data_IF_316528657785
#
_entry.id   IF_316528657785
#
_cell.length_a   1.000
_cell.length_b   1.000
_cell.length_c   1.000
_cell.angle_alpha   90.00
_cell.angle_beta   90.00
_cell.angle_gamma   90.00
#
_symmetry.space_group_name_H-M   'P 1'
#
loop_
_entity.id
_entity.type
_entity.pdbx_description
1 polymer ?
#
# COMPACT_ATOMS: atom_id res chain seq x y z
N UNK A 1 -20.76 5.81 0.18
CA UNK A 1 -20.26 5.33 1.44
C UNK A 1 -18.96 4.75 1.20
N UNK A 2 -18.10 4.87 1.90
CA UNK A 2 -16.84 4.20 2.06
C UNK A 2 -17.33 3.51 3.00
N UNK A 3 -17.39 1.88 3.21
CA UNK A 3 -17.54 1.22 4.23
C UNK A 3 -16.08 1.03 5.08
N UNK A 4 -16.14 1.39 6.31
CA UNK A 4 -15.63 1.36 7.53
C UNK A 4 -14.83 -0.26 7.29
N UNK A 5 -13.96 -1.00 6.97
CA UNK A 5 -13.87 -2.60 6.75
C UNK A 5 -13.19 -2.71 8.18
N UNK A 6 -14.29 -3.34 8.81
CA UNK A 6 -13.64 -3.91 10.39
C UNK A 6 -12.52 -4.85 9.95
N UNK A 7 -11.58 -5.20 10.89
CA UNK A 7 -10.30 -5.94 10.67
C UNK A 7 -10.77 -7.28 11.92
N UNK A 8 -10.53 -8.31 11.38
CA UNK A 8 -11.29 -9.34 12.26
C UNK A 8 -9.71 -9.96 12.50
N UNK A 9 -8.87 -10.24 11.52
CA UNK A 9 -7.80 -10.89 11.67
C UNK A 9 -6.79 -10.18 11.29
N UNK A 10 -5.82 -10.16 12.11
CA UNK A 10 -4.10 -9.38 11.16
C UNK A 10 -2.64 -10.04 12.12
N UNK A 11 -2.43 -10.90 11.24
CA UNK A 11 -1.34 -11.33 11.44
C UNK A 11 -0.30 -10.67 10.56
N UNK A 12 1.02 -10.68 11.57
CA UNK A 12 2.58 -10.24 11.27
C UNK A 12 3.18 -11.02 11.14
N UNK A 13 4.00 -10.77 9.63
CA UNK A 13 4.89 -12.42 9.60
C UNK A 13 6.36 -11.30 8.77
N UNK A 14 7.19 -11.75 9.83
CA UNK A 14 8.58 -11.35 9.23
C UNK A 14 9.52 -12.32 9.07
N UNK A 15 10.18 -11.30 7.58
CA UNK A 15 10.90 -12.70 6.69
C UNK A 15 12.15 -12.29 6.83
N UNK A 16 13.07 -12.45 8.18
CA UNK A 16 13.94 -11.67 8.22
C UNK A 16 15.41 -12.39 6.77
N UNK A 17 14.71 -13.19 6.15
CA UNK A 17 16.27 -13.53 5.12
C UNK A 17 15.91 -12.61 4.18
N UNK A 18 14.76 -12.12 3.87
CA UNK A 18 13.76 -11.23 2.17
C UNK A 18 13.96 -9.72 3.22
N UNK A 19 14.27 -9.33 4.23
CA UNK A 19 13.99 -8.09 4.90
C UNK A 19 12.99 -7.30 4.46
N UNK A 20 11.73 -8.62 4.59
CA UNK A 20 10.37 -8.12 4.61
C UNK A 20 9.69 -8.42 5.61
N UNK A 21 9.09 -7.13 5.70
CA UNK A 21 8.15 -7.76 6.77
C UNK A 21 5.99 -7.80 6.20
N UNK A 22 5.64 -8.91 6.68
CA UNK A 22 4.54 -8.74 5.76
C UNK A 22 3.19 -9.11 6.99
N UNK A 23 2.28 -8.52 6.61
CA UNK A 23 1.04 -7.98 7.40
C UNK A 23 -0.36 -8.69 6.56
N UNK A 24 -1.01 -9.84 6.86
CA UNK A 24 -1.71 -10.62 6.42
C UNK A 24 -3.28 -9.48 7.44
N UNK A 25 -4.24 -9.35 6.96
CA UNK A 25 -5.24 -8.50 7.47
C UNK A 25 -6.74 -9.55 6.34
N UNK A 26 -7.18 -10.34 7.45
CA UNK A 26 -9.34 -10.40 7.02
C UNK A 26 -9.91 -8.79 6.99
N UNK A 27 -10.66 -8.82 6.07
CA UNK A 27 -11.13 -7.55 6.27
C UNK A 27 -12.67 -7.72 5.64
N UNK A 28 -13.36 -7.42 6.11
CA UNK A 28 -15.71 -7.82 5.64
C UNK A 28 -15.94 -6.49 5.78
N UNK A 29 -16.84 -6.60 4.92
CA UNK A 29 -17.67 -5.46 4.30
C UNK A 29 -19.18 -5.20 5.16
N UNK A 30 -19.33 -6.41 6.15
CA UNK A 30 -20.46 -6.96 7.20
C UNK A 30 -19.42 -6.98 8.40
N UNK A 31 -20.35 -6.36 9.23
CA UNK A 31 -19.95 -6.58 10.55
C UNK A 31 -20.04 -8.02 11.34
N UNK A 32 -19.28 -8.47 11.57
CA UNK A 32 -18.97 -10.07 11.86
C UNK A 32 -19.00 -10.05 13.34
N UNK A 33 -19.64 -10.63 13.70
CA UNK A 33 -19.62 -10.53 15.61
C UNK A 33 -18.51 -11.19 15.97
N UNK A 34 -18.51 -12.10 15.24
CA UNK A 34 -17.69 -12.93 15.42
C UNK A 34 -17.21 -13.91 14.40
N UNK A 35 -16.14 -14.30 13.76
CA UNK A 35 -15.40 -15.75 12.94
C UNK A 35 -15.50 -17.15 14.01
N UNK A 36 -16.57 -18.19 13.31
CA UNK A 36 -15.96 -20.02 13.83
C UNK A 36 -15.12 -19.78 13.96
N UNK A 37 -14.83 -21.12 14.78
CA UNK A 37 -13.03 -21.64 14.53
C UNK A 37 -12.73 -22.31 13.46
N UNK A 38 -13.72 -22.93 13.08
CA UNK A 38 -14.05 -23.79 11.95
C UNK A 38 -14.12 -22.80 10.82
N UNK A 39 -14.33 -21.95 10.60
CA UNK A 39 -13.92 -20.83 9.56
C UNK A 39 -12.67 -20.22 9.59
N UNK A 40 -12.37 -19.75 10.85
CA UNK A 40 -11.10 -19.00 11.16
C UNK A 40 -9.75 -20.46 10.77
N UNK A 41 -10.04 -21.31 10.81
CA UNK A 41 -8.76 -22.57 10.74
C UNK A 41 -8.90 -22.44 9.16
N UNK A 42 -9.95 -22.57 8.77
CA UNK A 42 -10.40 -22.48 7.10
C UNK A 42 -9.70 -21.47 6.20
N UNK A 43 -9.55 -20.48 6.59
CA UNK A 43 -8.78 -18.86 6.42
C UNK A 43 -7.38 -19.32 6.42
N UNK A 44 -7.37 -19.78 7.65
CA UNK A 44 -5.71 -20.07 7.96
C UNK A 44 -4.51 -20.65 7.11
N UNK A 45 -5.68 -22.33 7.21
CA UNK A 45 -5.20 -22.93 5.77
C UNK A 45 -5.17 -22.67 3.95
N UNK A 46 -6.28 -21.74 4.22
CA UNK A 46 -6.09 -21.11 2.91
C UNK A 46 -4.53 -20.54 2.92
N UNK A 47 -4.08 -19.36 3.68
CA UNK A 47 -3.46 -18.50 3.76
C UNK A 47 -2.11 -19.24 3.44
N UNK A 48 -2.16 -20.35 4.23
CA UNK A 48 -0.57 -20.90 4.55
C UNK A 48 -0.33 -21.83 2.95
N UNK A 49 -1.17 -22.22 2.60
CA UNK A 49 -0.91 -22.52 1.44
C UNK A 49 -0.32 -21.34 0.24
N UNK A 50 -0.15 -20.39 0.03
CA UNK A 50 0.34 -19.92 -0.14
C UNK A 50 1.65 -18.78 -1.03
N UNK A 51 2.22 -19.27 -1.99
CA UNK A 51 3.58 -19.42 -2.34
C UNK A 51 3.66 -17.58 -2.94
N UNK A 52 4.99 -17.65 -2.44
CA UNK A 52 5.10 -16.27 -2.66
C UNK A 52 6.08 -16.42 -4.39
N UNK A 53 5.46 -16.00 -5.56
CA UNK A 53 6.02 -16.21 -6.51
C UNK A 53 6.41 -14.25 -7.15
N UNK A 54 7.30 -13.68 -6.97
CA UNK A 54 7.85 -12.52 -8.01
C UNK A 54 7.16 -12.54 -9.49
N UNK A 55 7.23 -13.66 -10.03
CA UNK A 55 6.57 -13.66 -11.43
C UNK A 55 5.07 -13.80 -11.59
N UNK A 56 4.34 -13.66 -10.56
CA UNK A 56 2.98 -13.89 -10.61
C UNK A 56 2.57 -12.50 -10.38
N UNK A 57 1.67 -12.04 -11.08
CA UNK A 57 0.62 -10.78 -10.81
C UNK A 57 0.58 -10.77 -8.99
N UNK A 58 0.88 -9.73 -8.83
CA UNK A 58 0.46 -9.19 -7.11
C UNK A 58 1.40 -10.55 -6.27
N UNK A 59 2.70 -11.33 -7.30
CA UNK A 59 3.44 -11.75 -5.70
C UNK A 59 3.06 -12.86 -5.43
N UNK A 60 1.88 -13.24 -5.40
CA UNK A 60 1.71 -14.50 -4.63
C UNK A 60 0.61 -15.31 -5.87
N UNK A 61 1.00 -16.75 -5.64
CA UNK A 61 0.05 -17.79 -6.15
C UNK A 61 -0.15 -18.75 -4.83
N UNK A 62 -1.62 -19.79 -5.61
CA UNK A 62 -1.64 -20.82 -5.05
C UNK A 62 -1.46 -22.06 -6.17
N UNK A 63 -1.54 -23.13 -5.20
CA UNK A 63 -0.77 -24.83 -5.72
C UNK A 63 -2.47 -24.80 -6.56
N UNK A 64 -2.19 -25.47 -7.84
CA UNK A 64 -3.91 -25.72 -8.53
C UNK A 64 -4.72 -26.08 -7.50
N UNK A 65 -6.07 -25.74 -7.50
CA UNK A 65 -7.03 -26.55 -6.38
C UNK A 65 -6.84 -26.01 -5.61
N UNK A 66 -5.81 -25.16 -4.93
CA UNK A 66 -5.48 -24.57 -3.39
C UNK A 66 -5.75 -23.29 -2.86
N UNK A 67 -6.55 -22.37 -4.20
CA UNK A 67 -7.04 -20.97 -3.95
C UNK A 67 -8.76 -20.73 -3.25
N UNK A 68 -8.94 -22.29 -2.67
CA UNK A 68 -10.25 -22.70 -2.24
C UNK A 68 -9.62 -23.44 -1.15
N UNK A 69 -10.78 -23.13 -0.19
CA UNK A 69 -10.84 -24.35 1.17
C UNK A 69 -11.72 -25.28 0.81
N UNK A 70 -11.38 -26.51 2.13
CA UNK A 70 -12.16 -27.58 1.65
C UNK A 70 -13.56 -27.60 1.84
N UNK A 71 -14.43 -27.78 0.56
CA UNK A 71 -16.12 -27.90 0.53
C UNK A 71 -15.72 -26.26 -0.47
N UNK A 72 -15.08 -25.46 -0.94
CA UNK A 72 -15.35 -24.48 -1.53
C UNK A 72 -15.95 -23.51 -0.63
N UNK A 73 -15.84 -23.62 0.66
CA UNK A 73 -16.70 -22.30 1.97
C UNK A 73 -15.92 -20.45 1.26
N UNK A 74 -14.81 -20.72 1.20
CA UNK A 74 -13.78 -19.87 0.88
C UNK A 74 -12.82 -19.76 -0.48
N UNK A 75 -13.26 -18.83 -0.87
CA UNK A 75 -11.87 -18.75 -2.30
C UNK A 75 -11.11 -17.30 -2.08
N UNK A 76 -10.21 -17.72 -3.01
CA UNK A 76 -9.16 -16.48 -3.13
C UNK A 76 -9.95 -15.90 -4.86
N UNK A 77 -10.57 -14.47 -4.42
CA UNK A 77 -10.97 -13.69 -5.85
C UNK A 77 -9.71 -12.60 -6.19
N UNK A 78 -9.11 -11.91 -5.87
CA UNK A 78 -7.90 -11.03 -5.97
C UNK A 78 -6.90 -11.14 -5.22
N UNK A 79 -5.30 -10.78 -5.63
CA UNK A 79 -4.63 -10.65 -4.65
C UNK A 79 -4.05 -8.85 -5.01
N UNK A 80 -3.41 -8.04 -4.49
CA UNK A 80 -3.00 -6.88 -3.92
C UNK A 80 -1.79 -7.04 -3.25
N UNK A 81 -0.71 -6.40 -4.10
CA UNK A 81 0.32 -6.06 -3.61
C UNK A 81 0.81 -5.24 -3.84
N UNK A 82 0.78 -4.42 -2.15
CA UNK A 82 1.13 -2.75 -2.20
C UNK A 82 2.53 -2.65 -1.71
N UNK A 83 3.65 -2.07 -2.31
CA UNK A 83 4.95 -1.15 -1.96
C UNK A 83 4.53 0.19 -1.44
N UNK A 84 4.74 0.40 -0.54
CA UNK A 84 4.94 1.79 0.06
C UNK A 84 5.78 2.35 0.64
N UNK A 85 6.55 3.13 -0.05
CA UNK A 85 7.20 4.19 0.31
C UNK A 85 6.82 5.86 1.13
N UNK A 86 7.30 6.35 2.05
CA UNK A 86 6.70 6.95 3.25
C UNK A 86 7.91 8.18 3.30
N UNK A 87 7.48 9.23 2.84
CA UNK A 87 8.60 10.51 3.02
C UNK A 87 7.83 11.24 3.94
N UNK A 88 8.83 11.21 5.25
CA UNK A 88 8.30 12.52 6.38
C UNK A 88 8.94 14.06 6.69
N UNK A 89 8.61 15.14 6.57
CA UNK A 89 9.04 15.81 7.20
C UNK A 89 8.14 16.67 8.17
N UNK A 90 8.43 18.04 8.85
CA UNK A 90 7.78 18.92 9.48
C UNK A 90 6.43 19.47 8.83
N UNK A 91 7.07 19.65 7.60
CA UNK A 91 5.78 20.30 6.59
C UNK A 91 4.69 19.44 6.31
N UNK A 92 5.81 18.43 5.37
CA UNK A 92 4.70 17.78 4.76
C UNK A 92 5.00 15.82 5.06
N UNK A 93 3.86 15.08 4.26
CA UNK A 93 4.41 13.74 4.16
C UNK A 93 3.92 13.32 3.04
N UNK A 94 4.59 12.75 2.10
CA UNK A 94 4.36 11.97 0.61
C UNK A 94 4.76 10.59 0.81
N UNK A 95 3.30 9.92 0.65
CA UNK A 95 3.18 9.04 -0.13
C UNK A 95 3.41 8.04 -1.10
N UNK A 96 4.18 7.43 -1.84
CA UNK A 96 4.54 7.08 -3.26
C UNK A 96 4.07 5.42 -3.02
N UNK A 97 3.15 4.55 -3.73
CA UNK A 97 2.49 3.83 -3.80
C UNK A 97 2.38 2.71 -4.81
N UNK A 98 2.90 1.92 -5.00
CA UNK A 98 3.36 1.20 -6.20
C UNK A 98 2.09 -0.43 -6.08
N UNK A 99 0.94 -0.25 -6.62
CA UNK A 99 -0.11 -1.24 -6.53
C UNK A 99 0.38 -1.86 -7.51
N UNK A 100 0.13 -3.48 -7.26
CA UNK A 100 -0.19 -4.73 -8.20
C UNK A 100 -1.12 -5.50 -8.02
N UNK A 101 -2.29 -5.27 -8.17
CA UNK A 101 -3.26 -5.92 -8.13
C UNK A 101 -3.83 -7.13 -9.35
N UNK A 102 -4.34 -8.17 -8.96
CA UNK A 102 -4.42 -9.50 -10.11
C UNK A 102 -6.28 -9.62 -9.36
N UNK A 103 -6.91 -9.58 -10.30
CA UNK A 103 -8.52 -10.48 -10.19
C UNK A 103 -8.69 -11.96 -10.49
N UNK A 104 -8.81 -12.99 -9.72
CA UNK A 104 -9.01 -13.99 -10.34
C UNK A 104 -10.11 -14.49 -10.69
N UNK A 105 -11.33 -14.28 -10.46
CA UNK A 105 -12.79 -13.79 -11.71
C UNK A 105 -12.91 -13.74 -12.59
N UNK A 106 -11.97 -12.37 -13.25
CA UNK A 106 -12.29 -11.67 -14.40
C UNK A 106 -11.05 -12.08 -14.79
N UNK A 107 -9.91 -12.50 -14.65
CA UNK A 107 -8.51 -12.56 -14.92
C UNK A 107 -7.97 -11.28 -15.54
N UNK A 108 -8.15 -10.02 -14.92
CA UNK A 108 -7.64 -8.67 -14.91
C UNK A 108 -6.79 -8.43 -14.24
N UNK A 109 -5.64 -8.01 -14.30
CA UNK A 109 -4.53 -7.52 -13.45
C UNK A 109 -3.94 -6.36 -13.57
N UNK A 110 -3.69 -5.37 -13.37
CA UNK A 110 -3.50 -3.87 -13.29
C UNK A 110 -2.14 -3.59 -12.36
N UNK A 111 -1.11 -2.57 -12.84
CA UNK A 111 -0.40 -2.26 -12.27
C UNK A 111 -0.74 -0.44 -12.01
N UNK A 112 -0.50 0.23 -10.74
CA UNK A 112 -1.33 1.44 -10.62
C UNK A 112 -0.10 2.45 -9.43
N UNK A 113 0.78 3.36 -10.26
CA UNK A 113 1.22 4.15 -9.17
C UNK A 113 0.75 5.08 -8.64
N UNK A 114 0.11 4.97 -7.05
CA UNK A 114 -0.24 6.06 -6.32
C UNK A 114 0.43 7.29 -5.26
N UNK A 115 0.61 8.57 -6.09
CA UNK A 115 0.81 9.41 -5.29
C UNK A 115 0.32 10.30 -4.42
N UNK A 116 0.45 10.22 -2.78
CA UNK A 116 -0.82 11.45 -2.12
C UNK A 116 0.65 12.23 -1.36
N UNK A 117 0.03 13.64 -1.59
CA UNK A 117 0.98 15.04 -0.60
C UNK A 117 -0.22 15.58 0.78
N UNK A 118 0.01 14.85 1.63
CA UNK A 118 -0.47 15.66 2.95
C UNK A 118 0.62 16.73 3.57
N UNK A 119 -0.31 18.35 3.43
CA UNK A 119 0.40 19.17 4.07
C UNK A 119 0.36 19.76 5.37
N UNK A 120 0.98 19.12 5.84
CA UNK A 120 0.84 18.95 7.77
C UNK A 120 0.85 20.53 7.75
N UNK A 121 1.50 21.70 7.83
CA UNK A 121 1.68 22.98 7.65
C UNK A 121 0.47 23.88 7.45
N UNK A 122 0.07 23.72 6.24
CA UNK A 122 -0.96 24.79 5.37
C UNK A 122 -2.27 24.15 6.62
N UNK A 123 -2.28 22.93 6.48
CA UNK A 123 -3.40 22.39 7.13
C UNK A 123 -3.85 23.32 8.77
N UNK A 124 -2.93 23.54 9.33
CA UNK A 124 -2.85 23.98 10.46
C UNK A 124 -3.17 25.77 10.85
N UNK A 125 -2.33 26.11 9.30
CA UNK A 125 -2.31 27.45 9.15
C UNK A 125 -3.94 27.99 9.37
N UNK A 126 -4.71 27.11 8.11
CA UNK A 126 -5.80 27.39 7.60
C UNK A 126 -7.18 27.19 8.31
N UNK A 127 -6.60 26.78 9.64
CA UNK A 127 -7.43 25.98 11.16
C UNK A 127 -7.01 27.13 11.84
N UNK A 128 -5.88 27.91 11.93
CA UNK A 128 -5.83 29.06 12.30
C UNK A 128 -6.21 30.56 12.18
N UNK A 129 -6.95 31.48 13.16
CA UNK A 129 -8.21 32.06 12.65
C UNK A 129 -7.19 33.41 12.22
N UNK A 130 -6.08 33.65 11.47
CA UNK A 130 -5.33 33.89 10.88
C UNK A 130 -4.51 34.14 10.10
N UNK A 131 -5.32 34.29 9.16
CA UNK A 131 -5.09 33.55 7.45
C UNK A 131 -3.93 34.53 6.85
N UNK A 132 -2.72 35.06 6.81
CA UNK A 132 -1.85 35.48 6.03
C UNK A 132 -1.99 34.47 4.61
N UNK A 133 -2.53 35.07 3.69
CA UNK A 133 -2.94 34.21 2.53
C UNK A 133 -1.51 34.52 1.62
N UNK A 134 -0.90 35.26 1.90
CA UNK A 134 0.62 35.21 1.38
C UNK A 134 1.44 34.11 1.90
N UNK A 135 1.41 33.82 3.68
CA UNK A 135 2.03 32.59 3.91
C UNK A 135 1.85 31.79 3.54
N UNK A 136 0.65 31.10 2.93
CA UNK A 136 -0.27 30.17 2.78
C UNK A 136 0.51 29.99 1.21
N UNK A 137 0.42 30.87 0.60
CA UNK A 137 1.02 30.99 -1.09
C UNK A 137 1.90 30.70 -0.66
N UNK A 138 3.31 31.00 -0.27
CA UNK A 138 4.35 30.68 -0.30
C UNK A 138 4.79 29.48 -0.14
N UNK A 139 4.14 29.08 1.43
CA UNK A 139 4.32 27.35 1.66
C UNK A 139 3.87 26.26 0.71
N UNK A 140 2.83 26.60 -0.29
CA UNK A 140 2.64 25.77 -1.10
C UNK A 140 3.41 26.10 -1.99
N UNK A 141 3.88 27.05 -2.67
CA UNK A 141 4.86 27.21 -3.69
C UNK A 141 6.59 26.31 -3.50
N UNK A 142 6.57 26.32 -2.10
CA UNK A 142 7.86 25.95 -1.65
C UNK A 142 7.63 24.27 -2.13
N UNK A 143 6.60 23.94 -1.64
CA UNK A 143 6.41 22.34 -1.70
C UNK A 143 6.08 21.95 -3.33
N UNK A 144 5.43 23.02 -4.21
CA UNK A 144 5.10 22.13 -5.15
C UNK A 144 6.48 22.48 -5.85
N UNK A 145 7.52 23.20 -5.57
CA UNK A 145 9.26 23.73 -6.26
C UNK A 145 9.92 22.03 -5.54
N UNK A 146 9.81 21.60 -4.26
CA UNK A 146 10.08 20.60 -3.86
C UNK A 146 9.88 19.24 -4.49
N UNK A 147 8.66 18.98 -4.64
CA UNK A 147 7.89 18.10 -6.06
C UNK A 147 8.38 17.97 -7.19
N UNK A 148 8.86 18.85 -7.88
CA UNK A 148 9.73 19.19 -9.57
C UNK A 148 10.37 18.96 -9.24
N UNK A 149 10.79 19.56 -8.20
CA UNK A 149 12.96 19.29 -8.18
C UNK A 149 13.25 18.00 -7.99
N UNK A 150 12.55 16.99 -7.27
CA UNK A 150 12.84 15.80 -6.56
C UNK A 150 12.02 14.56 -7.25
N UNK A 151 11.25 14.59 -6.97
CA UNK A 151 9.94 13.57 -7.90
C UNK A 151 9.81 13.80 -9.57
N UNK A 152 9.34 15.11 -10.33
CA UNK A 152 9.34 15.14 -11.69
C UNK A 152 10.64 15.28 -12.75
N UNK A 153 11.52 15.85 -11.92
CA UNK A 153 13.04 15.95 -13.03
C UNK A 153 13.33 14.48 -12.97
N UNK A 154 13.25 13.44 -12.36
CA UNK A 154 13.66 12.42 -12.49
C UNK A 154 13.35 11.33 -13.36
N UNK A 155 11.73 11.86 -14.20
CA UNK A 155 11.68 11.11 -15.09
C UNK A 155 12.30 11.42 -16.62
N UNK A 156 13.20 12.20 -16.80
CA UNK A 156 13.73 12.35 -18.01
C UNK A 156 15.20 11.68 -17.98
N UNK A 157 15.38 10.50 -16.98
CA UNK A 157 17.02 10.40 -16.81
C UNK A 157 17.11 9.14 -17.12
N UNK A 158 16.33 8.14 -16.77
CA UNK A 158 15.97 6.43 -16.11
C UNK A 158 15.56 6.06 -17.77
N UNK A 159 16.36 6.50 -18.72
CA UNK A 159 15.91 5.50 -19.54
C UNK A 159 17.76 4.99 -20.05
N UNK A 160 18.64 4.99 -18.86
CA UNK A 160 19.77 4.05 -18.83
C UNK A 160 20.49 3.57 -17.52
N UNK A 161 20.63 2.22 -17.20
CA UNK A 161 21.45 1.95 -16.14
C UNK A 161 20.90 2.57 -14.69
N UNK A 162 20.48 1.77 -14.16
CA UNK A 162 20.28 1.65 -12.30
C UNK A 162 21.85 1.28 -12.05
N UNK A 163 22.17 2.41 -11.51
CA UNK A 163 22.89 2.72 -10.21
C UNK A 163 22.38 3.52 -8.79
N UNK A 164 22.35 2.63 -7.85
CA UNK A 164 21.89 2.89 -6.65
C UNK A 164 22.17 4.44 -6.57
N UNK A 165 21.82 5.27 -6.41
CA UNK A 165 21.77 7.42 -5.61
C UNK A 165 21.60 6.88 -4.76
N UNK A 166 22.56 6.92 -3.69
CA UNK A 166 22.29 7.23 -2.46
C UNK A 166 22.42 8.41 -2.37
N UNK A 167 20.85 9.26 -2.31
CA UNK A 167 20.89 10.83 -2.05
C UNK A 167 21.07 10.83 -0.37
N UNK A 168 21.59 11.68 -0.01
CA UNK A 168 21.70 11.53 1.35
C UNK A 168 20.77 12.79 1.85
N UNK A 169 19.50 11.66 2.41
CA UNK A 169 18.42 12.95 2.78
C UNK A 169 18.38 13.20 3.69
N UNK A 170 18.97 14.18 4.93
CA UNK A 170 19.05 15.12 5.83
C UNK A 170 19.71 15.23 6.95
N UNK A 171 20.63 15.97 7.87
CA UNK A 171 20.72 16.01 8.88
C UNK A 171 20.04 16.80 9.68
#
# INVERSE_FOLDING_TARGET
VELNKIRHMVHDISCIEKNLDLRLMLSTKQTLTSLRDDEEESIKALIASVILDPTSKGGLRWPFGKASSPGDRYRVIGVCHTVSRIYVSPLMRLKVRDVDWFDFKTSVGETKEEITLMLKGIASELLGKKLDINSVSDMLRNVLKLLWEHFLHVQAVHNGNTAAVDIPMFS
#
